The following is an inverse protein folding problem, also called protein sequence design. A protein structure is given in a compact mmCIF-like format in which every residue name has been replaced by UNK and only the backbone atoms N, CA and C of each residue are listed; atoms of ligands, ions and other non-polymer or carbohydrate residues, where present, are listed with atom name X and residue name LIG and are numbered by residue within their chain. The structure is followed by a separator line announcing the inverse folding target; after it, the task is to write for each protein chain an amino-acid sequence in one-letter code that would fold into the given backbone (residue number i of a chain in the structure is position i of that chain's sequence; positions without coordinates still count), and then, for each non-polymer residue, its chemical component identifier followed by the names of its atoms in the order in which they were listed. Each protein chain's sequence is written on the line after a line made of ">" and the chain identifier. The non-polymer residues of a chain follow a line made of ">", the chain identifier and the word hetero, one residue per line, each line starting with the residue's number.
data_IF_428124082720
#
_entry.id   IF_428124082720
#
_cell.length_a   1.000
_cell.length_b   1.000
_cell.length_c   1.000
_cell.angle_alpha   90.00
_cell.angle_beta   90.00
_cell.angle_gamma   90.00
#
_symmetry.space_group_name_H-M   'P 1'
#
loop_
_entity.id
_entity.type
_entity.pdbx_description
1 polymer ?
#
# COMPACT_ATOMS: atom_id res chain seq x y z
N UNK A 1 -16.21 9.51 -15.91
CA UNK A 1 -15.14 8.59 -15.39
C UNK A 1 -14.18 10.02 -14.53
N UNK A 2 -13.81 9.59 -13.75
CA UNK A 2 -12.99 10.87 -12.85
C UNK A 2 -12.01 11.13 -13.55
N UNK A 3 -11.48 12.14 -13.63
CA UNK A 3 -9.89 12.64 -14.97
C UNK A 3 -8.49 11.82 -14.23
N UNK A 4 -7.95 10.98 -14.94
CA UNK A 4 -6.42 10.29 -14.74
C UNK A 4 -6.06 11.46 -13.40
N UNK A 5 -4.70 10.84 -12.95
CA UNK A 5 -4.09 11.88 -11.97
C UNK A 5 -3.01 12.41 -13.25
N UNK A 6 -2.50 11.53 -14.48
CA UNK A 6 -1.98 12.50 -15.57
C UNK A 6 -2.29 13.56 -16.46
N UNK A 7 -3.58 13.83 -16.04
CA UNK A 7 -4.63 15.14 -16.28
C UNK A 7 -4.02 16.30 -15.59
N UNK A 8 -3.52 16.17 -14.50
CA UNK A 8 -3.04 17.42 -13.41
C UNK A 8 -1.45 18.29 -14.25
N UNK A 9 -1.40 19.34 -14.49
CA UNK A 9 -0.51 19.30 -15.19
C UNK A 9 1.10 19.33 -14.69
N UNK A 10 2.03 18.62 -15.59
CA UNK A 10 3.48 18.41 -15.05
C UNK A 10 3.56 17.02 -14.58
N UNK A 11 2.23 16.26 -14.30
CA UNK A 11 2.35 14.92 -14.37
C UNK A 11 2.27 13.60 -15.06
N UNK A 12 3.10 12.63 -15.40
CA UNK A 12 2.64 12.17 -16.59
C UNK A 12 2.65 10.51 -15.61
N UNK A 13 2.62 9.68 -16.60
CA UNK A 13 2.11 8.29 -15.89
C UNK A 13 2.91 7.56 -15.14
N UNK A 14 4.51 7.66 -15.02
CA UNK A 14 4.89 7.31 -14.04
C UNK A 14 4.83 7.81 -12.65
N UNK A 15 4.28 9.15 -12.05
CA UNK A 15 3.25 9.41 -11.25
C UNK A 15 2.52 8.84 -11.07
N UNK A 16 1.20 9.23 -11.59
CA UNK A 16 -0.02 8.31 -12.10
C UNK A 16 0.37 6.81 -11.34
N UNK A 17 0.74 6.12 -12.14
CA UNK A 17 1.30 4.64 -11.56
C UNK A 17 2.04 4.95 -9.74
N UNK A 18 2.31 5.87 -9.60
CA UNK A 18 3.05 5.84 -8.29
C UNK A 18 2.07 6.20 -6.70
N UNK A 19 0.93 7.15 -7.77
CA UNK A 19 -0.50 7.44 -6.99
C UNK A 19 -1.40 5.97 -7.04
N UNK A 20 -1.60 5.30 -8.04
CA UNK A 20 -1.87 4.05 -7.84
C UNK A 20 -1.73 3.10 -6.95
N UNK A 21 -0.03 3.21 -7.03
CA UNK A 21 0.32 2.16 -5.73
C UNK A 21 0.28 2.55 -4.15
N UNK A 22 -0.33 3.92 -4.28
CA UNK A 22 -0.75 4.76 -2.82
C UNK A 22 -2.00 4.76 -2.77
N UNK A 23 -2.90 4.06 -3.75
CA UNK A 23 -4.55 4.20 -3.80
C UNK A 23 -5.32 5.02 -3.78
N UNK A 24 -4.52 5.80 -4.76
CA UNK A 24 -5.11 7.55 -5.52
C UNK A 24 -4.97 6.98 -6.70
N UNK A 25 -6.43 7.40 -7.29
CA UNK A 25 -6.96 6.90 -8.62
C UNK A 25 -7.29 8.07 -10.03
N UNK A 26 -7.72 9.25 -9.07
CA UNK A 26 -8.20 10.29 -9.64
C UNK A 26 -6.99 11.83 -9.66
N UNK A 27 -7.07 12.66 -10.53
CA UNK A 27 -6.93 13.85 -10.01
C UNK A 27 -7.95 14.79 -9.11
N UNK A 28 -9.21 14.44 -9.35
CA UNK A 28 -9.88 15.11 -8.10
C UNK A 28 -9.54 14.92 -6.28
N UNK A 29 -9.10 13.29 -6.18
CA UNK A 29 -8.98 13.02 -5.06
C UNK A 29 -7.83 13.81 -4.78
N UNK A 30 -6.49 13.94 -4.93
CA UNK A 30 -5.32 14.83 -4.98
C UNK A 30 -5.83 16.06 -4.65
N UNK A 31 -6.49 17.08 -5.59
CA UNK A 31 -7.08 18.44 -5.58
C UNK A 31 -7.71 18.23 -4.47
N UNK A 32 -8.58 16.96 -3.67
CA UNK A 32 -9.18 17.29 -2.63
C UNK A 32 -8.05 17.06 -1.51
N UNK A 33 -6.98 16.24 -1.55
CA UNK A 33 -6.24 16.57 -0.87
C UNK A 33 -5.45 17.21 -0.49
N UNK A 34 -5.21 17.83 -1.28
CA UNK A 34 -4.03 19.12 -1.44
C UNK A 34 -2.15 17.96 -1.61
N UNK A 35 -1.49 18.61 -2.05
CA UNK A 35 -0.20 18.51 -2.22
C UNK A 35 0.79 17.72 -1.48
N UNK A 36 0.34 18.53 0.32
CA UNK A 36 1.23 17.67 1.06
C UNK A 36 0.47 15.89 1.49
N UNK A 37 -0.60 16.31 1.35
CA UNK A 37 -1.05 14.93 2.19
C UNK A 37 -0.93 14.18 0.70
N UNK A 38 -1.14 14.46 -0.48
CA UNK A 38 -1.37 13.58 -1.57
C UNK A 38 0.21 13.08 -1.59
N UNK A 39 1.52 13.76 -1.46
CA UNK A 39 2.55 13.13 -1.74
C UNK A 39 3.35 12.65 -0.11
N UNK A 40 2.59 13.06 0.94
CA UNK A 40 2.83 11.68 1.90
C UNK A 40 2.64 10.55 1.78
N UNK A 41 1.09 10.43 1.01
CA UNK A 41 0.80 9.03 1.07
C UNK A 41 1.64 8.22 0.06
N UNK A 42 1.97 9.27 -0.83
CA UNK A 42 3.14 8.70 -1.92
C UNK A 42 4.33 7.48 -1.25
N UNK A 43 4.77 8.75 -0.18
CA UNK A 43 6.17 8.52 0.62
C UNK A 43 5.72 7.29 1.35
N UNK A 44 4.75 7.07 2.34
CA UNK A 44 3.98 6.01 2.94
C UNK A 44 3.86 4.88 2.06
N UNK A 45 3.83 4.95 0.90
CA UNK A 45 3.88 3.48 -0.33
C UNK A 45 4.50 3.38 -0.58
N UNK A 46 6.04 3.82 -0.05
CA UNK A 46 7.44 3.71 -0.43
C UNK A 46 7.95 4.28 -1.79
N UNK A 47 7.91 5.29 -2.22
CA UNK A 47 7.69 6.11 -3.16
C UNK A 47 9.27 6.80 -2.31
N UNK A 48 10.75 6.78 -2.78
CA UNK A 48 11.62 7.49 -2.26
C UNK A 48 11.25 8.87 -2.55
N UNK A 49 11.35 9.92 -1.20
CA UNK A 49 11.39 11.27 -1.25
C UNK A 49 12.24 12.13 -2.19
N UNK A 50 11.55 12.48 -3.17
CA UNK A 50 12.42 12.89 -4.10
C UNK A 50 11.57 15.08 -4.11
N UNK A 51 12.71 15.85 -3.65
CA UNK A 51 11.79 17.36 -3.86
C UNK A 51 11.34 17.88 -4.94
N UNK A 52 11.70 17.33 -6.10
CA UNK A 52 11.61 17.71 -7.58
C UNK A 52 10.00 17.09 -7.74
N UNK A 53 9.76 15.73 -7.32
CA UNK A 53 8.56 15.24 -7.58
C UNK A 53 7.55 16.25 -6.46
N UNK A 54 7.94 16.46 -5.63
CA UNK A 54 6.82 17.03 -4.27
C UNK A 54 6.47 18.74 -5.25
N UNK A 55 7.61 19.18 -5.32
CA UNK A 55 7.44 20.76 -5.61
C UNK A 55 6.50 20.76 -7.75
N UNK A 56 7.00 19.61 -8.29
CA UNK A 56 6.41 19.27 -9.62
C UNK A 56 4.57 19.53 -9.31
N UNK A 57 4.05 18.36 -8.34
CA UNK A 57 2.76 18.40 -8.22
C UNK A 57 2.09 19.55 -7.16
N UNK A 58 3.12 20.77 -6.32
CA UNK A 58 2.60 21.86 -5.84
C UNK A 58 2.16 22.73 -7.27
N UNK A 59 3.11 22.66 -8.07
CA UNK A 59 2.56 23.57 -9.32
C UNK A 59 1.94 23.12 -10.16
N UNK A 60 1.63 21.65 -10.52
CA UNK A 60 0.74 21.36 -10.83
C UNK A 60 -0.70 21.59 -10.56
N UNK A 61 -1.02 21.61 -9.26
CA UNK A 61 -1.87 21.65 -8.68
C UNK A 61 -2.26 23.15 -8.86
N UNK A 62 -1.31 24.01 -9.00
CA UNK A 62 -1.84 25.82 -9.57
C UNK A 62 -2.13 26.38 -10.78
N UNK A 63 -1.88 24.97 -11.42
CA UNK A 63 -1.98 25.33 -12.80
C UNK A 63 -0.51 25.64 -13.78
N UNK A 64 0.78 26.01 -12.97
CA UNK A 64 1.10 26.53 -13.43
C UNK A 64 2.74 25.82 -13.74
N UNK A 65 3.76 25.84 -14.98
CA UNK A 65 4.58 24.74 -15.43
C UNK A 65 5.71 24.70 -14.30
N UNK A 66 6.36 23.72 -14.18
CA UNK A 66 6.82 23.25 -12.66
C UNK A 66 8.05 24.71 -12.78
N UNK A 67 8.97 24.31 -13.72
CA UNK A 67 10.24 25.68 -14.08
C UNK A 67 9.55 27.07 -13.20
N UNK A 68 8.37 27.63 -12.93
CA UNK A 68 8.28 28.68 -12.24
C UNK A 68 8.70 28.45 -11.53
N UNK A 69 9.21 27.83 -10.24
CA UNK A 69 9.11 27.35 -8.78
C UNK A 69 10.35 27.70 -8.53
N UNK A 70 10.25 29.32 -8.18
CA UNK A 70 12.10 29.95 -7.58
C UNK A 70 12.23 30.61 -6.57
N UNK A 71 13.22 31.22 -6.56
CA UNK A 71 13.12 31.92 -5.02
C UNK A 71 13.34 31.35 -3.53
N UNK A 72 12.41 32.38 -3.36
CA UNK A 72 11.79 32.32 -1.62
C UNK A 72 10.80 30.83 -1.79
N UNK A 73 9.95 31.22 -3.01
CA UNK A 73 8.93 29.97 -3.14
C UNK A 73 9.66 28.90 -2.90
N UNK A 74 10.50 28.48 -3.81
CA UNK A 74 11.14 27.28 -3.48
C UNK A 74 11.80 26.65 -2.31
N UNK A 75 12.38 27.71 -1.42
CA UNK A 75 12.76 28.03 -0.22
C UNK A 75 11.45 27.40 1.03
N UNK A 76 10.62 27.57 0.34
CA UNK A 76 9.75 27.66 1.10
C UNK A 76 8.78 26.13 1.14
N UNK A 77 8.80 25.87 0.03
CA UNK A 77 8.29 24.62 -0.76
C UNK A 77 9.13 23.75 0.47
N UNK A 78 11.34 23.64 -0.06
CA UNK A 78 12.35 23.17 1.16
C UNK A 78 11.90 22.78 2.54
N UNK A 79 11.69 23.84 2.85
CA UNK A 79 11.43 23.23 4.54
C UNK A 79 9.88 22.75 4.68
N UNK A 80 8.88 22.57 3.81
CA UNK A 80 7.87 21.89 4.00
C UNK A 80 8.51 20.48 3.45
N UNK A 81 8.89 20.43 2.59
CA UNK A 81 9.43 19.02 1.64
C UNK A 81 10.30 18.12 3.46
N UNK A 82 11.12 18.71 3.70
CA UNK A 82 11.85 18.43 4.86
C UNK A 82 11.05 17.84 6.19
N UNK A 83 9.81 18.40 6.32
CA UNK A 83 9.05 17.83 7.75
C UNK A 83 8.61 16.89 6.86
N UNK A 84 7.53 16.51 5.60
CA UNK A 84 6.94 15.70 5.52
C UNK A 84 7.74 14.65 5.52
N UNK A 85 9.31 14.56 5.34
CA UNK A 85 10.22 13.56 4.68
C UNK A 85 10.09 13.05 6.02
N UNK A 86 10.03 14.05 7.33
CA UNK A 86 10.60 13.83 8.98
C UNK A 86 9.59 12.93 9.25
N UNK A 87 8.00 13.22 9.03
CA UNK A 87 6.50 12.85 9.48
C UNK A 87 6.70 11.15 9.10
N UNK A 88 7.14 11.03 7.90
CA UNK A 88 7.21 9.84 7.09
C UNK A 88 8.38 8.93 7.69
N UNK A 89 9.34 9.24 8.13
CA UNK A 89 10.58 8.59 8.84
C UNK A 89 10.28 8.07 10.32
N UNK A 90 9.29 9.07 10.63
CA UNK A 90 9.01 8.96 12.44
C UNK A 90 7.61 8.11 12.24
N UNK A 91 6.93 7.89 11.60
CA UNK A 91 5.93 6.54 11.30
C UNK A 91 6.50 5.50 10.95
N UNK A 92 7.41 4.69 9.62
CA UNK A 92 7.84 4.07 9.49
C UNK A 92 8.77 3.88 10.81
N UNK A 93 9.46 4.19 11.42
CA UNK A 93 10.26 4.13 12.60
C UNK A 93 9.08 3.40 13.81
N UNK A 94 8.03 3.89 14.15
CA UNK A 94 7.12 3.39 14.92
C UNK A 94 6.87 2.15 14.32
N UNK A 95 6.28 1.92 13.15
CA UNK A 95 5.58 0.59 12.62
C UNK A 95 7.07 -0.26 12.87
N UNK A 96 7.74 -0.14 12.57
CA UNK A 96 9.39 -0.77 12.86
C UNK A 96 9.57 -1.79 14.53
N UNK A 97 9.06 -0.22 15.55
CA UNK A 97 9.12 -0.28 16.66
C UNK A 97 7.90 -1.42 17.27
N UNK A 98 6.72 -0.88 16.90
CA UNK A 98 5.90 -2.13 16.82
C UNK A 98 5.86 -3.27 16.92
N UNK A 99 6.35 -3.74 15.27
CA UNK A 99 6.80 -5.11 15.36
C UNK A 99 7.74 -5.72 15.79
N UNK A 100 8.43 -5.42 15.78
CA UNK A 100 9.85 -5.34 17.37
C UNK A 100 9.45 -5.66 18.16
N UNK A 101 8.72 -5.18 18.91
CA UNK A 101 7.96 -5.07 20.35
C UNK A 101 6.84 -6.40 20.02
N UNK A 102 6.04 -6.57 19.37
CA UNK A 102 5.19 -7.66 18.89
C UNK A 102 5.76 -8.81 18.85
N UNK A 103 7.08 -8.87 18.32
CA UNK A 103 8.02 -10.24 18.21
C UNK A 103 8.48 -10.27 19.23
N UNK A 104 9.06 -9.61 19.95
CA UNK A 104 9.20 -10.02 21.68
C UNK A 104 8.06 -10.12 22.53
N UNK A 105 6.96 -9.94 22.31
CA UNK A 105 6.07 -10.04 23.16
C UNK A 105 5.53 -12.03 23.07
N UNK A 106 5.63 -11.82 21.46
CA UNK A 106 5.53 -13.29 21.17
C UNK A 106 6.20 -14.44 21.77
N UNK A 107 7.48 -13.68 21.22
CA UNK A 107 8.69 -14.77 22.06
C UNK A 107 8.93 -15.15 23.33
N UNK A 108 8.13 -14.09 24.41
CA UNK A 108 8.04 -14.39 25.58
C UNK A 108 6.68 -14.95 26.01
N UNK A 109 5.82 -14.85 25.22
CA UNK A 109 4.55 -15.98 24.81
C UNK A 109 3.24 -15.16 25.58
N UNK A 110 3.73 -14.22 25.84
CA UNK A 110 2.64 -13.05 26.89
C UNK A 110 1.60 -12.90 25.99
N UNK A 111 1.11 -12.98 24.81
CA UNK A 111 0.33 -12.82 23.54
C UNK A 111 -1.12 -13.69 24.02
N UNK A 112 -2.70 -13.10 24.03
CA UNK A 112 -3.49 -14.66 24.19
C UNK A 112 -3.61 -15.27 22.86
N UNK A 113 -3.63 -16.50 23.04
CA UNK A 113 -3.53 -17.44 21.87
C UNK A 113 -4.57 -17.44 21.22
N UNK A 114 -4.78 -16.23 20.13
CA UNK A 114 -6.45 -16.67 18.84
C UNK A 114 -6.16 -17.56 19.04
N UNK A 115 -7.38 -18.47 19.17
CA UNK A 115 -7.98 -20.17 19.05
C UNK A 115 -7.76 -20.33 17.95
N UNK A 116 -6.75 -20.85 17.19
CA UNK A 116 -7.10 -21.64 15.61
C UNK A 116 -8.27 -22.40 16.11
N UNK A 117 -8.98 -22.54 14.50
CA UNK A 117 -10.23 -23.22 14.12
C UNK A 117 -9.79 -24.39 13.74
N UNK A 118 -9.97 -25.29 14.89
CA UNK A 118 -9.89 -26.78 14.95
C UNK A 118 -10.49 -27.62 13.48
N UNK A 119 -9.06 -27.98 12.96
CA UNK A 119 -9.36 -28.80 11.54
C UNK A 119 -10.39 -30.27 12.29
N UNK A 120 -12.12 -30.59 12.47
CA UNK A 120 -12.59 -31.69 12.82
C UNK A 120 -13.62 -31.49 12.02
N UNK A 121 -13.67 -32.46 10.88
CA UNK A 121 -14.71 -32.89 10.36
C UNK A 121 -14.04 -34.00 9.33
N UNK A 122 -14.78 -35.60 9.76
CA UNK A 122 -14.23 -36.91 8.95
C UNK A 122 -15.81 -36.83 8.18
N UNK A 123 -15.47 -37.36 6.60
CA UNK A 123 -16.51 -37.79 6.16
C UNK A 123 -16.50 -38.92 5.03
N UNK A 124 -16.58 -40.06 5.40
CA UNK A 124 -17.18 -41.30 4.89
C UNK A 124 -16.75 -41.51 2.94
N UNK A 125 -15.64 -41.96 2.46
CA UNK A 125 -16.00 -42.79 1.33
C UNK A 125 -16.85 -43.56 0.96
N UNK A 126 -17.34 -44.00 0.51
CA UNK A 126 -18.61 -44.71 -0.12
C UNK A 126 -18.37 -45.13 -1.52
N UNK A 127 -18.12 -46.12 -1.87
CA UNK A 127 -18.06 -46.61 -3.20
C UNK A 127 -16.94 -48.17 -3.50
N UNK A 128 -17.97 -49.33 -4.11
CA UNK A 128 -17.44 -50.13 -4.56
C UNK A 128 -16.68 -51.24 -4.29
N UNK A 129 -16.81 -52.52 -4.04
CA UNK A 129 -17.41 -53.24 -5.22
C UNK A 129 -18.56 -54.73 -4.68
N UNK A 130 -18.76 -55.15 -5.49
CA UNK A 130 -19.99 -56.39 -5.38
C UNK A 130 -19.68 -57.69 -5.66
N UNK A 131 -20.26 -58.10 -4.90
CA UNK A 131 -19.57 -59.84 -4.97
C UNK A 131 -20.28 -60.22 -6.20
N UNK A 132 -19.81 -61.40 -6.85
CA UNK A 132 -20.15 -62.42 -7.76
C UNK A 132 -19.26 -63.73 -7.33
N UNK A 133 -19.36 -64.13 -6.42
CA UNK A 133 -19.34 -66.12 -6.38
C UNK A 133 -20.56 -66.79 -7.44
N UNK A 134 -19.81 -67.40 -8.60
CA UNK A 134 -20.38 -68.43 -9.10
C UNK A 134 -19.66 -69.88 -9.14
N UNK A 135 -20.09 -70.64 -8.14
CA UNK A 135 -19.42 -72.20 -8.40
C UNK A 135 -19.55 -72.62 -9.48
N UNK A 136 -18.93 -73.63 -10.18
CA UNK A 136 -19.17 -75.01 -11.02
C UNK A 136 -17.78 -75.31 -11.98
N UNK A 137 -17.11 -76.38 -11.98
CA UNK A 137 -17.67 -77.91 -11.47
C UNK A 137 -16.57 -78.45 -11.82
N UNK A 138 -15.65 -79.62 -11.24
CA UNK A 138 -14.46 -80.52 -12.16
C UNK A 138 -15.40 -81.59 -12.69
N UNK A 139 -15.18 -82.30 -13.67
CA UNK A 139 -13.85 -82.76 -13.36
C UNK A 139 -12.83 -83.18 -13.97
#
# INVERSE_FOLDING_TARGET
>A
MPDPVSSIPNLGPATEAAFARAGIHSADAIHAMGADAAYLALMRSGTPPHFIGYYVLVMGLQGRPWNDCQGEEKKALRLRFDALKAEVAGDLAKTKGRSELEAALDFFGVVERKAQPTSSRPEKKNAISRAAAASESEP
#
